data_IF_951146833447
#
_entry.id   IF_951146833447
#
_cell.length_a   1.000
_cell.length_b   1.000
_cell.length_c   1.000
_cell.angle_alpha   90.00
_cell.angle_beta   90.00
_cell.angle_gamma   90.00
#
_symmetry.space_group_name_H-M   'P 1'
#
loop_
_entity.id
_entity.type
_entity.pdbx_description
1 polymer ?
#
# COMPACT_ATOMS: atom_id res chain seq x y z
N UNK A 1 -39.06 -4.38 19.16
CA UNK A 1 -37.66 -4.60 19.59
C UNK A 1 -37.56 -2.87 19.92
N UNK A 2 -36.67 -2.94 21.19
CA UNK A 2 -36.66 -1.59 22.04
C UNK A 2 -35.11 -1.41 21.29
N UNK A 3 -34.32 -0.75 20.95
CA UNK A 3 -33.32 -0.53 21.01
C UNK A 3 -32.68 0.06 21.89
N UNK A 4 -30.93 0.07 22.39
CA UNK A 4 -30.80 1.42 23.22
C UNK A 4 -30.84 2.66 22.87
N UNK A 5 -31.19 3.74 22.97
CA UNK A 5 -31.08 4.97 22.21
C UNK A 5 -29.91 5.50 22.76
N UNK A 6 -29.11 5.58 23.94
CA UNK A 6 -27.98 6.06 24.11
C UNK A 6 -26.77 5.21 23.50
N UNK A 7 -27.21 4.20 22.39
CA UNK A 7 -25.61 3.10 22.03
C UNK A 7 -24.55 4.26 22.02
N UNK A 8 -24.73 4.97 21.09
CA UNK A 8 -23.58 6.14 20.49
C UNK A 8 -22.51 6.37 22.24
N UNK A 9 -23.70 7.25 22.82
CA UNK A 9 -22.59 7.40 24.09
C UNK A 9 -22.07 6.41 24.74
N UNK A 10 -22.86 5.34 25.23
CA UNK A 10 -22.54 4.35 25.96
C UNK A 10 -20.85 3.54 24.87
N UNK A 11 -21.35 3.34 23.91
CA UNK A 11 -20.18 2.57 22.85
C UNK A 11 -18.89 3.32 23.08
N UNK A 12 -18.77 4.95 23.17
CA UNK A 12 -17.82 5.96 23.16
C UNK A 12 -16.82 5.78 24.65
N UNK A 13 -18.22 5.66 25.50
CA UNK A 13 -17.91 5.84 26.93
C UNK A 13 -16.61 4.36 27.54
N UNK A 14 -17.79 3.39 26.63
CA UNK A 14 -16.78 2.02 27.07
C UNK A 14 -15.26 1.94 26.19
N UNK A 15 -15.45 2.60 24.88
CA UNK A 15 -14.38 2.60 24.41
C UNK A 15 -12.83 2.84 24.88
N UNK A 16 -13.22 4.81 25.59
CA UNK A 16 -12.41 5.19 26.50
C UNK A 16 -11.91 4.51 28.07
N UNK A 17 -12.86 3.84 28.25
CA UNK A 17 -13.10 2.87 29.56
C UNK A 17 -11.87 1.69 28.80
N UNK A 18 -12.21 0.95 28.26
CA UNK A 18 -11.36 -0.37 27.89
C UNK A 18 -9.74 -0.37 27.82
N UNK A 19 -9.72 0.68 26.70
CA UNK A 19 -8.29 1.06 26.23
C UNK A 19 -7.66 1.84 27.65
N UNK A 20 -7.81 2.44 28.38
CA UNK A 20 -7.28 2.78 29.52
C UNK A 20 -7.11 1.68 30.73
N UNK A 21 -7.76 0.55 30.76
CA UNK A 21 -7.59 -0.55 30.90
C UNK A 21 -6.41 -1.60 30.08
N UNK A 22 -6.60 -1.84 29.24
CA UNK A 22 -5.35 -2.12 27.92
C UNK A 22 -4.11 -2.12 27.69
N UNK A 23 -4.45 -0.97 28.32
CA UNK A 23 -2.67 0.35 26.97
C UNK A 23 -1.93 0.52 28.56
N UNK A 24 -2.39 -0.25 29.70
CA UNK A 24 -1.11 -0.32 30.40
C UNK A 24 0.01 -1.20 30.24
N UNK A 25 1.58 -0.78 30.64
CA UNK A 25 2.09 -1.64 30.61
C UNK A 25 2.50 -2.96 31.47
N UNK A 26 1.69 -3.10 32.46
CA UNK A 26 1.80 -4.40 33.45
C UNK A 26 1.11 -5.21 32.90
N UNK A 27 1.09 -6.36 32.80
CA UNK A 27 0.21 -7.97 31.94
C UNK A 27 -0.33 -8.02 33.09
N UNK A 28 -0.32 -7.65 34.38
CA UNK A 28 -0.79 -8.52 35.03
C UNK A 28 -2.09 -7.22 36.03
N UNK A 29 -1.56 -6.19 35.27
CA UNK A 29 -2.39 -5.20 35.79
C UNK A 29 -3.81 -4.71 34.46
N UNK A 30 -3.66 -5.48 33.41
CA UNK A 30 -4.18 -5.13 32.24
C UNK A 30 -5.22 -6.29 32.23
N UNK A 31 -4.64 -7.51 32.66
CA UNK A 31 -6.12 -8.75 32.42
C UNK A 31 -6.80 -8.50 33.62
N UNK A 32 -6.59 -8.19 35.38
CA UNK A 32 -7.35 -7.79 36.31
C UNK A 32 -7.83 -6.34 35.81
N UNK A 33 -7.94 -5.61 35.30
CA UNK A 33 -8.55 -4.50 35.41
C UNK A 33 -9.38 -4.80 33.89
N UNK A 34 -9.73 -5.95 33.45
CA UNK A 34 -10.00 -6.22 32.02
C UNK A 34 -11.36 -7.10 32.48
N UNK A 35 -10.83 -8.14 33.58
CA UNK A 35 -11.91 -9.11 34.18
C UNK A 35 -13.40 -8.87 34.16
N UNK A 36 -13.81 -8.10 34.47
CA UNK A 36 -14.95 -7.87 35.00
C UNK A 36 -15.88 -7.39 33.79
N UNK A 37 -15.19 -6.52 32.65
CA UNK A 37 -15.71 -6.27 31.28
C UNK A 37 -16.05 -7.89 30.35
N UNK A 38 -15.79 -9.44 30.98
CA UNK A 38 -15.96 -10.38 30.02
C UNK A 38 -17.06 -11.30 31.20
N UNK A 39 -18.09 -11.96 30.56
CA UNK A 39 -18.47 -13.04 31.20
C UNK A 39 -17.96 -14.13 31.55
N UNK A 40 -17.98 -14.91 33.18
CA UNK A 40 -17.13 -16.02 32.52
C UNK A 40 -17.61 -17.01 31.77
N UNK A 41 -18.35 -17.29 31.02
CA UNK A 41 -18.89 -18.41 30.22
C UNK A 41 -19.15 -18.30 28.78
N UNK A 42 -20.14 -17.10 28.41
CA UNK A 42 -20.51 -16.52 27.14
C UNK A 42 -19.91 -15.37 26.33
N UNK A 43 -18.52 -15.13 27.14
CA UNK A 43 -17.80 -14.06 25.72
C UNK A 43 -16.79 -14.80 25.03
N UNK A 44 -16.91 -14.04 24.09
CA UNK A 44 -15.59 -14.88 22.68
C UNK A 44 -14.89 -13.82 22.65
N UNK A 45 -13.41 -13.97 22.38
CA UNK A 45 -12.94 -12.96 21.88
C UNK A 45 -11.88 -13.84 20.41
N UNK A 46 -11.59 -13.32 19.45
CA UNK A 46 -10.71 -13.64 18.64
C UNK A 46 -9.88 -12.38 18.10
N UNK A 47 -8.46 -13.15 18.53
CA UNK A 47 -7.24 -12.15 18.38
C UNK A 47 -6.22 -12.75 16.97
N UNK A 48 -5.90 -12.16 16.16
CA UNK A 48 -4.90 -12.47 15.16
C UNK A 48 -5.25 -13.95 14.50
N UNK A 49 -6.84 -14.07 14.49
CA UNK A 49 -7.38 -15.59 14.05
C UNK A 49 -7.72 -16.91 15.12
N UNK A 50 -6.92 -16.45 16.57
CA UNK A 50 -7.10 -17.87 17.55
C UNK A 50 -8.54 -17.22 18.07
N UNK A 51 -8.95 -17.68 18.93
CA UNK A 51 -10.08 -17.73 19.27
C UNK A 51 -9.84 -18.22 20.66
N UNK A 52 -10.71 -17.74 21.62
CA UNK A 52 -10.69 -18.22 22.91
C UNK A 52 -12.28 -17.62 23.56
N UNK A 53 -13.01 -18.57 24.67
CA UNK A 53 -13.72 -18.65 25.09
C UNK A 53 -13.79 -18.49 26.52
N UNK A 54 -14.59 -17.70 27.32
CA UNK A 54 -14.86 -17.48 28.56
C UNK A 54 -13.72 -16.40 28.78
N UNK A 55 -14.39 -15.74 30.30
CA UNK A 55 -13.02 -14.92 30.60
C UNK A 55 -11.76 -15.38 31.02
N UNK A 56 -12.02 -16.39 31.86
CA UNK A 56 -10.45 -17.23 31.84
C UNK A 56 -9.08 -17.81 30.55
N UNK A 57 -9.75 -18.05 29.60
CA UNK A 57 -8.90 -18.05 28.33
C UNK A 57 -8.39 -16.96 27.66
N UNK A 58 -9.90 -16.06 27.93
CA UNK A 58 -9.68 -14.16 27.69
C UNK A 58 -8.37 -13.71 28.25
N UNK A 59 -8.08 -13.79 29.48
CA UNK A 59 -7.48 -13.25 30.15
C UNK A 59 -6.18 -14.46 30.57
N UNK A 60 -6.15 -15.05 30.12
CA UNK A 60 -4.69 -15.95 30.10
C UNK A 60 -4.05 -15.29 28.40
N UNK A 61 -5.08 -15.20 27.23
CA UNK A 61 -4.73 -14.61 26.06
C UNK A 61 -4.05 -13.38 26.43
N UNK A 62 -4.72 -12.62 26.98
CA UNK A 62 -3.79 -11.15 27.06
C UNK A 62 -2.49 -11.27 28.09
N UNK A 63 -2.11 -12.62 29.41
CA UNK A 63 -0.99 -12.44 29.68
C UNK A 63 0.09 -13.12 28.03
N UNK A 64 -0.57 -14.08 27.31
CA UNK A 64 0.28 -14.08 25.55
C UNK A 64 0.79 -12.90 24.99
N UNK A 65 0.25 -12.30 25.82
CA UNK A 65 0.39 -10.65 24.04
C UNK A 65 1.93 -10.31 24.63
N UNK A 66 2.45 -9.49 23.78
CA UNK A 66 3.75 -9.34 24.24
C UNK A 66 3.70 -7.93 23.85
N UNK A 67 2.61 -6.90 23.90
CA UNK A 67 2.73 -5.67 24.21
C UNK A 67 3.17 -4.96 25.47
N UNK A 68 4.43 -4.18 25.51
CA UNK A 68 4.74 -3.32 26.51
C UNK A 68 4.70 -1.97 25.48
N UNK A 69 4.13 -1.06 26.57
CA UNK A 69 4.01 0.53 25.93
C UNK A 69 3.24 0.35 25.03
N UNK A 70 2.19 0.99 25.03
CA UNK A 70 1.22 0.89 23.95
C UNK A 70 0.95 2.34 23.87
N UNK A 71 1.24 2.88 22.89
CA UNK A 71 0.32 4.26 22.22
C UNK A 71 -0.46 4.19 21.01
N UNK A 72 -1.87 4.25 21.71
CA UNK A 72 -2.78 4.26 20.61
C UNK A 72 -3.34 5.87 19.48
N UNK A 73 -3.51 5.80 18.87
CA UNK A 73 -4.41 7.03 17.91
C UNK A 73 -5.74 6.02 17.65
N UNK A 74 -6.58 6.13 18.20
CA UNK A 74 -7.93 6.21 17.81
C UNK A 74 -8.79 6.86 16.41
N UNK A 75 -8.32 6.58 14.89
CA UNK A 75 -8.89 7.20 14.01
C UNK A 75 -10.47 7.02 14.03
N UNK A 76 -11.05 6.21 14.50
CA UNK A 76 -13.05 6.71 14.44
C UNK A 76 -13.24 5.46 15.49
N UNK A 77 -14.17 5.93 16.17
CA UNK A 77 -15.23 4.53 16.76
C UNK A 77 -16.75 4.94 16.10
N UNK A 78 -17.44 3.88 15.40
CA UNK A 78 -18.89 3.71 14.87
C UNK A 78 -19.20 2.95 15.92
N UNK A 79 -20.70 3.22 16.35
CA UNK A 79 -21.53 2.27 17.46
C UNK A 79 -22.57 1.95 16.63
N UNK A 80 -23.62 0.68 16.96
CA UNK A 80 -24.57 0.45 15.83
C UNK A 80 -25.30 -0.05 16.65
N UNK A 81 -26.96 0.19 17.20
CA UNK A 81 -27.83 -0.75 17.92
C UNK A 81 -27.88 -1.98 17.25
N UNK A 82 -28.34 -3.07 18.43
CA UNK A 82 -28.91 -4.13 18.09
C UNK A 82 -30.14 -4.43 18.80
N UNK A 83 -31.21 -5.35 17.96
CA UNK A 83 -32.56 -5.44 18.70
C UNK A 83 -32.56 -6.39 19.71
N UNK A 84 -31.77 -6.49 20.61
CA UNK A 84 -31.80 -7.23 22.36
C UNK A 84 -31.41 -6.17 23.36
N UNK A 85 -31.38 -5.05 22.63
CA UNK A 85 -30.35 -3.58 23.31
C UNK A 85 -28.73 -3.81 23.28
N UNK A 86 -28.28 -4.84 23.00
CA UNK A 86 -26.84 -4.48 22.98
C UNK A 86 -26.87 -3.50 22.38
N UNK A 87 -24.98 -3.54 21.79
CA UNK A 87 -24.30 -2.42 20.56
C UNK A 87 -23.05 -2.91 20.48
N UNK A 88 -23.07 -3.09 19.06
CA UNK A 88 -21.60 -3.27 18.00
C UNK A 88 -21.04 -2.22 18.21
N UNK A 89 -19.87 -1.87 18.00
CA UNK A 89 -18.82 -0.93 18.61
C UNK A 89 -17.55 -1.70 17.47
N UNK A 90 -17.28 -0.46 16.37
CA UNK A 90 -16.13 -0.61 15.79
C UNK A 90 -15.45 0.01 15.59
N UNK A 91 -14.66 -0.11 16.38
CA UNK A 91 -12.92 0.52 16.29
C UNK A 91 -11.42 0.49 15.77
N UNK A 92 -11.46 1.53 14.99
CA UNK A 92 -10.14 1.12 13.89
C UNK A 92 -9.15 2.49 14.34
N UNK A 93 -7.83 2.26 14.08
CA UNK A 93 -6.85 3.25 15.21
C UNK A 93 -5.46 2.94 14.45
N UNK A 94 -4.74 3.73 15.03
CA UNK A 94 -3.15 2.90 14.83
C UNK A 94 -2.69 2.47 16.50
N UNK A 95 -1.51 1.95 16.07
CA UNK A 95 -1.20 1.49 17.89
C UNK A 95 0.50 1.43 17.16
N UNK A 96 1.07 2.07 18.16
CA UNK A 96 2.81 1.39 18.37
C UNK A 96 2.94 1.18 19.86
N UNK A 97 3.63 0.03 19.88
CA UNK A 97 4.11 -0.81 20.80
C UNK A 97 5.40 -1.41 20.77
N UNK A 98 6.18 -1.63 22.17
CA UNK A 98 7.22 -2.22 22.24
C UNK A 98 7.12 -3.62 22.29
N UNK A 99 7.81 -4.72 21.42
CA UNK A 99 7.74 -5.94 21.46
C UNK A 99 9.21 -6.43 22.50
N UNK A 100 9.00 -7.57 23.13
CA UNK A 100 10.19 -8.31 23.97
C UNK A 100 11.07 -8.88 23.55
N UNK A 101 10.71 -9.59 21.97
CA UNK A 101 11.10 -10.52 21.20
C UNK A 101 11.97 -10.18 20.04
N UNK A 102 11.65 -8.55 19.53
CA UNK A 102 12.83 -8.59 19.25
C UNK A 102 14.54 -8.50 19.41
N UNK A 103 14.74 -8.46 20.56
CA UNK A 103 15.78 -8.64 21.21
C UNK A 103 16.39 -9.74 21.32
N UNK A 104 15.94 -10.97 21.27
CA UNK A 104 16.12 -12.41 21.15
C UNK A 104 16.52 -13.03 19.45
N UNK A 105 16.04 -12.51 18.34
CA UNK A 105 16.23 -12.65 17.01
C UNK A 105 17.82 -11.92 16.59
N UNK A 106 17.57 -10.74 17.41
CA UNK A 106 19.20 -10.19 16.92
C UNK A 106 19.99 -10.76 17.29
N UNK A 107 20.23 -11.32 18.65
CA UNK A 107 21.24 -12.00 19.55
C UNK A 107 21.75 -12.88 18.87
N UNK A 108 20.91 -13.90 18.45
CA UNK A 108 20.84 -15.24 17.76
C UNK A 108 21.50 -14.86 16.46
N UNK A 109 21.23 -14.02 15.52
CA UNK A 109 21.67 -13.04 14.02
C UNK A 109 23.41 -13.04 14.40
N UNK A 110 23.78 -12.15 15.47
CA UNK A 110 25.15 -11.96 15.93
C UNK A 110 25.92 -12.92 16.37
N UNK A 111 25.19 -14.09 16.92
CA UNK A 111 25.99 -15.71 17.17
C UNK A 111 26.30 -16.20 16.44
N UNK A 112 25.37 -16.14 14.75
CA UNK A 112 25.59 -17.21 14.02
C UNK A 112 27.12 -16.09 12.96
N UNK A 113 26.50 -14.85 12.80
CA UNK A 113 27.60 -14.54 12.02
C UNK A 113 29.38 -14.45 12.39
N UNK A 114 29.36 -14.15 13.91
CA UNK A 114 29.90 -14.91 14.59
C UNK A 114 31.14 -15.55 14.08
N UNK A 115 30.41 -17.09 14.35
CA UNK A 115 30.76 -18.63 13.59
C UNK A 115 31.23 -18.50 12.33
N UNK A 116 30.55 -17.31 11.30
CA UNK A 116 30.91 -17.51 10.02
C UNK A 116 32.11 -16.92 9.87
N UNK A 117 32.63 -15.88 10.53
CA UNK A 117 34.17 -15.13 10.51
C UNK A 117 34.61 -16.30 10.89
N UNK A 118 35.37 -17.17 11.75
CA UNK A 118 36.37 -17.59 12.12
C UNK A 118 36.37 -18.80 11.50
N UNK A 119 35.25 -19.01 10.69
CA UNK A 119 35.25 -20.34 9.24
C UNK A 119 36.26 -20.30 8.08
N UNK A 120 35.91 -18.47 7.89
CA UNK A 120 37.05 -18.40 6.56
C UNK A 120 37.90 -17.38 6.64
N UNK A 121 39.61 -17.54 7.13
CA UNK A 121 40.77 -17.17 6.75
C UNK A 121 40.77 -18.15 5.01
N UNK A 122 40.76 -17.41 4.48
CA UNK A 122 41.12 -17.26 2.77
C UNK A 122 40.47 -16.91 1.75
N UNK A 123 41.06 -15.83 0.93
CA UNK A 123 40.51 -16.04 -0.25
C UNK A 123 39.53 -14.64 -0.58
N UNK A 124 40.05 -13.57 -1.36
CA UNK A 124 39.43 -12.72 -2.40
C UNK A 124 38.65 -11.78 -1.23
N UNK A 125 38.83 -10.16 -1.25
CA UNK A 125 38.21 -8.85 -1.19
C UNK A 125 37.36 -9.06 -2.55
N UNK A 126 35.88 -8.96 -2.14
CA UNK A 126 34.59 -8.84 -2.76
C UNK A 126 33.78 -8.16 -1.39
N UNK A 127 32.82 -7.05 -1.87
CA UNK A 127 31.85 -6.89 -0.95
C UNK A 127 31.06 -7.72 0.33
N UNK A 128 31.66 -6.99 1.43
CA UNK A 128 30.86 -7.06 2.31
C UNK A 128 31.30 -5.48 3.67
N UNK A 129 30.79 -4.80 2.97
CA UNK A 129 30.23 -3.72 3.78
C UNK A 129 28.78 -3.15 3.52
N UNK A 130 27.84 -3.71 3.85
CA UNK A 130 26.40 -3.03 4.38
C UNK A 130 26.30 -4.81 5.22
N UNK A 131 25.84 -4.07 6.05
CA UNK A 131 25.12 -3.73 6.82
C UNK A 131 25.62 -3.74 9.00
N UNK A 132 26.07 -2.30 8.96
CA UNK A 132 25.97 -2.38 10.34
C UNK A 132 24.73 -1.32 10.46
N UNK A 133 23.84 -2.14 10.89
CA UNK A 133 22.66 -1.46 10.89
C UNK A 133 23.26 -1.02 12.59
N UNK A 134 22.94 0.28 12.73
CA UNK A 134 23.29 1.45 13.86
C UNK A 134 22.10 0.79 14.40
N UNK A 135 22.11 0.20 15.87
CA UNK A 135 20.97 0.33 16.51
C UNK A 135 19.93 1.53 16.63
N UNK A 136 19.01 1.87 16.02
CA UNK A 136 17.99 2.86 16.29
C UNK A 136 16.90 2.60 17.07
N UNK A 137 17.19 2.78 18.15
CA UNK A 137 16.36 2.47 19.34
C UNK A 137 15.01 3.10 19.26
N UNK A 138 14.40 3.91 18.00
CA UNK A 138 13.48 4.78 18.20
C UNK A 138 12.30 4.86 17.50
N UNK A 139 12.16 4.04 16.68
CA UNK A 139 10.87 4.18 15.38
C UNK A 139 10.41 2.75 15.37
N UNK A 140 9.60 1.85 16.05
CA UNK A 140 8.99 0.90 16.02
C UNK A 140 8.00 1.54 15.35
N UNK A 141 7.55 0.81 14.12
CA UNK A 141 6.61 1.27 12.99
C UNK A 141 4.98 0.81 13.77
N UNK A 142 4.51 2.56 13.43
CA UNK A 142 2.98 2.36 13.85
C UNK A 142 2.57 1.50 13.16
N UNK A 143 1.63 0.47 13.34
CA UNK A 143 0.74 -0.23 12.78
C UNK A 143 -0.97 0.02 13.34
N UNK A 144 -1.22 0.09 11.70
CA UNK A 144 -3.02 0.37 11.99
C UNK A 144 -3.66 -1.54 12.46
N UNK A 145 -4.66 -0.80 13.47
CA UNK A 145 -5.39 -2.09 13.73
C UNK A 145 -7.02 -1.74 13.73
N UNK A 146 -7.77 -3.03 13.87
CA UNK A 146 -9.26 -2.90 14.06
C UNK A 146 -9.62 -3.62 15.06
N UNK A 147 -10.88 -3.37 15.93
CA UNK A 147 -11.16 -3.97 16.92
C UNK A 147 -12.62 -4.07 16.53
N UNK A 148 -13.52 -5.21 17.12
CA UNK A 148 -14.87 -4.93 17.10
C UNK A 148 -15.21 -5.35 18.21
N UNK A 149 -16.48 -4.83 19.07
CA UNK A 149 -16.97 -5.70 20.47
C UNK A 149 -17.96 -5.40 20.03
N UNK A 150 -19.05 -6.26 20.44
CA UNK A 150 -20.42 -6.57 20.67
C UNK A 150 -21.15 -6.50 22.31
N UNK A 151 -21.38 -5.46 22.87
CA UNK A 151 -21.54 -5.31 24.09
C UNK A 151 -23.34 -5.44 24.67
N UNK A 152 -23.19 -6.82 25.51
CA UNK A 152 -24.74 -7.18 26.00
C UNK A 152 -24.95 -6.78 26.91
N UNK A 153 -26.45 -6.16 27.53
CA UNK A 153 -26.60 -5.19 28.53
C UNK A 153 -26.93 -6.73 30.01
N UNK A 154 -26.25 -6.29 30.66
CA UNK A 154 -26.68 -7.42 32.06
C UNK A 154 -26.72 -6.82 33.43
N UNK A 155 -27.63 -6.80 34.07
CA UNK A 155 -28.08 -6.27 35.37
C UNK A 155 -27.58 -5.07 35.50
N UNK A 156 -28.11 -4.22 34.46
CA UNK A 156 -27.85 -2.43 34.19
C UNK A 156 -26.41 -2.40 34.04
N UNK A 157 -25.65 -3.03 33.77
CA UNK A 157 -24.36 -2.76 32.99
C UNK A 157 -24.32 -3.26 31.72
N UNK A 158 -23.52 -2.99 31.02
CA UNK A 158 -22.92 -4.42 29.70
C UNK A 158 -21.24 -4.90 30.23
N UNK A 159 -21.63 -6.11 29.63
CA UNK A 159 -20.17 -6.74 29.67
C UNK A 159 -19.79 -6.98 28.14
N UNK A 160 -19.06 -7.28 27.20
CA UNK A 160 -18.62 -7.92 25.85
C UNK A 160 -18.76 -9.71 25.93
N UNK A 161 -19.60 -9.29 25.05
CA UNK A 161 -20.04 -10.64 24.32
C UNK A 161 -19.03 -10.99 23.87
N UNK A 162 -18.56 -10.46 22.46
CA UNK A 162 -17.60 -10.68 21.00
C UNK A 162 -17.06 -9.60 21.25
N UNK A 163 -15.71 -9.97 20.95
CA UNK A 163 -14.60 -9.17 20.36
C UNK A 163 -13.80 -9.48 19.47
N UNK A 164 -13.43 -9.05 18.60
CA UNK A 164 -12.57 -9.27 16.76
C UNK A 164 -11.19 -8.55 17.54
N UNK A 165 -10.17 -8.75 17.43
CA UNK A 165 -8.88 -7.84 17.25
C UNK A 165 -8.02 -8.45 16.00
N UNK A 166 -7.59 -7.31 15.12
CA UNK A 166 -7.30 -7.84 14.02
C UNK A 166 -6.00 -6.98 13.64
N UNK A 167 -4.54 -6.52 13.57
CA UNK A 167 -3.49 -5.96 13.23
C UNK A 167 -3.37 -5.80 11.86
N UNK A 168 -3.63 -4.93 11.23
CA UNK A 168 -3.21 -4.60 9.91
C UNK A 168 -1.65 -4.84 9.59
N UNK A 169 -1.33 -5.47 8.54
CA UNK A 169 -0.07 -5.66 8.30
C UNK A 169 1.19 -4.54 8.28
N UNK A 170 1.92 -4.50 9.13
CA UNK A 170 3.32 -4.20 9.56
C UNK A 170 3.48 -3.63 7.41
N UNK A 171 3.15 -2.02 7.41
CA UNK A 171 3.36 -1.34 6.37
C UNK A 171 4.48 -0.47 7.08
N UNK A 172 6.24 -0.59 6.49
CA UNK A 172 6.66 0.19 6.85
C UNK A 172 7.20 1.94 6.02
N UNK A 173 5.90 3.01 6.36
CA UNK A 173 6.11 4.03 5.36
C UNK A 173 4.47 4.52 6.08
N UNK A 174 4.95 5.36 6.86
CA UNK A 174 3.36 6.48 7.23
C UNK A 174 2.53 6.95 5.83
N UNK A 175 1.59 6.29 5.68
CA UNK A 175 0.74 6.35 4.79
C UNK A 175 -0.22 7.32 5.47
N UNK A 176 -0.50 8.63 4.88
CA UNK A 176 -1.75 9.71 4.37
C UNK A 176 -2.74 8.96 3.42
N UNK A 177 -3.83 8.73 4.08
CA UNK A 177 -4.91 8.50 3.19
C UNK A 177 -5.19 8.93 1.90
N UNK A 178 -5.27 8.13 0.55
CA UNK A 178 -5.62 8.31 -0.81
C UNK A 178 -4.62 8.01 -2.19
N UNK A 179 -3.23 7.36 -1.61
CA UNK A 179 -2.17 7.00 -2.73
C UNK A 179 -2.45 5.56 -2.42
N UNK A 180 -2.37 4.77 -3.50
CA UNK A 180 -2.47 3.55 -3.79
C UNK A 180 -0.57 3.23 -2.94
N UNK A 181 -0.33 2.32 -2.74
CA UNK A 181 0.87 1.90 -1.80
C UNK A 181 2.17 2.23 -2.79
N UNK A 182 2.97 3.55 -3.07
CA UNK A 182 4.27 3.16 -4.13
C UNK A 182 4.98 2.55 -3.33
N UNK A 183 5.73 1.62 -4.12
CA UNK A 183 7.48 0.96 -4.03
C UNK A 183 7.96 1.48 -3.05
N UNK A 184 9.19 1.49 -2.61
CA UNK A 184 10.27 1.96 -1.86
C UNK A 184 11.10 2.95 -3.27
N UNK A 185 11.66 3.77 -3.02
CA UNK A 185 12.09 4.68 -3.50
C UNK A 185 13.43 4.04 -4.41
N UNK A 186 14.01 2.81 -3.71
CA UNK A 186 15.46 2.30 -4.54
C UNK A 186 14.99 0.94 -5.50
N UNK A 187 13.44 0.66 -5.16
CA UNK A 187 13.01 -0.57 -5.89
C UNK A 187 12.14 -0.14 -6.84
N UNK A 188 11.63 1.49 -7.20
CA UNK A 188 11.34 2.13 -8.20
C UNK A 188 12.17 2.28 -9.02
N UNK A 189 13.48 2.95 -8.42
CA UNK A 189 14.95 3.50 -9.70
C UNK A 189 15.31 2.07 -10.22
N UNK A 190 15.26 0.86 -9.42
CA UNK A 190 15.83 -0.46 -10.07
C UNK A 190 14.72 -1.03 -10.88
N UNK A 191 13.55 -1.08 -10.82
CA UNK A 191 12.90 -1.46 -11.80
C UNK A 191 12.11 -0.77 -12.65
N UNK A 192 12.54 0.78 -12.67
CA UNK A 192 12.74 1.79 -14.15
C UNK A 192 13.67 1.37 -15.05
N UNK A 193 14.92 1.27 -14.33
CA UNK A 193 16.20 0.88 -15.07
C UNK A 193 16.14 -0.68 -15.75
N UNK A 194 15.36 -1.55 -15.22
CA UNK A 194 15.47 -2.70 -15.86
C UNK A 194 14.23 -2.48 -16.79
N UNK A 195 13.04 -1.66 -17.12
CA UNK A 195 11.84 -1.45 -17.53
C UNK A 195 12.72 -0.77 -18.68
N UNK A 196 13.46 0.24 -18.63
CA UNK A 196 13.77 0.82 -19.86
C UNK A 196 15.01 0.42 -20.79
N UNK A 197 15.61 -0.31 -19.77
CA UNK A 197 17.08 -1.55 -20.48
C UNK A 197 15.76 -2.61 -21.32
N UNK A 198 15.07 -2.96 -20.82
CA UNK A 198 14.64 -4.51 -21.68
C UNK A 198 13.45 -3.72 -22.67
N UNK A 199 13.26 -3.07 -22.61
CA UNK A 199 12.38 -2.10 -23.95
C UNK A 199 13.31 -1.88 -24.84
N UNK A 200 14.36 -1.11 -24.24
CA UNK A 200 15.27 -0.44 -25.42
C UNK A 200 16.04 -1.56 -26.19
N UNK A 201 16.38 -2.87 -25.69
CA UNK A 201 16.71 -3.92 -26.17
C UNK A 201 15.49 -4.17 -26.84
N UNK A 202 14.56 -4.33 -27.06
CA UNK A 202 12.85 -5.06 -27.47
C UNK A 202 13.52 -3.90 -28.97
N UNK A 203 13.65 -2.90 -28.96
CA UNK A 203 12.97 -1.95 -29.62
C UNK A 203 14.17 -2.19 -31.17
N UNK A 204 15.97 -2.55 -30.55
CA UNK A 204 16.99 -2.64 -30.98
C UNK A 204 16.86 -3.41 -31.79
N UNK A 205 16.73 -4.75 -31.01
CA UNK A 205 16.52 -5.84 -31.48
C UNK A 205 15.59 -6.50 -32.48
N UNK A 206 14.15 -6.08 -32.32
CA UNK A 206 13.11 -5.52 -33.84
C UNK A 206 13.50 -4.77 -35.12
N UNK A 207 14.07 -3.89 -34.50
CA UNK A 207 14.78 -3.32 -35.61
C UNK A 207 15.80 -3.80 -36.50
N UNK A 208 16.88 -4.04 -35.57
CA UNK A 208 17.88 -5.04 -36.49
C UNK A 208 17.54 -6.03 -37.12
N UNK A 209 16.58 -7.03 -36.80
CA UNK A 209 16.03 -7.94 -37.43
C UNK A 209 15.47 -7.68 -38.35
N UNK A 210 14.10 -6.92 -38.47
CA UNK A 210 13.77 -6.27 -40.07
C UNK A 210 14.98 -5.77 -40.69
N UNK A 211 15.61 -4.87 -40.29
CA UNK A 211 16.72 -4.56 -41.33
C UNK A 211 17.55 -5.33 -41.84
N UNK A 212 18.03 -6.15 -41.14
CA UNK A 212 18.37 -7.49 -41.80
C UNK A 212 18.08 -8.36 -42.71
N UNK A 213 16.77 -8.92 -42.34
CA UNK A 213 16.36 -9.54 -43.24
C UNK A 213 15.76 -8.45 -44.43
N UNK A 214 15.12 -7.44 -44.89
CA UNK A 214 14.40 -6.67 -45.54
C UNK A 214 15.94 -6.29 -46.43
N UNK A 215 17.37 -6.06 -46.28
CA UNK A 215 18.28 -5.83 -46.78
C UNK A 215 18.97 -7.27 -47.35
N UNK A 216 18.95 -8.61 -47.29
CA UNK A 216 19.54 -9.55 -47.39
C UNK A 216 18.56 -10.54 -48.11
N UNK A 217 17.17 -11.24 -47.47
CA UNK A 217 16.34 -11.96 -48.26
C UNK A 217 15.22 -11.20 -48.72
N UNK A 218 14.63 -10.37 -47.96
CA UNK A 218 13.15 -9.57 -48.78
C UNK A 218 13.46 -8.48 -49.46
N UNK A 219 13.27 -7.84 -50.81
CA UNK A 219 13.21 -6.60 -51.13
C UNK A 219 12.07 -5.74 -50.86
N UNK A 220 12.20 -5.03 -49.53
CA UNK A 220 11.37 -4.16 -49.08
C UNK A 220 11.12 -2.93 -50.00
N UNK A 221 9.90 -2.47 -50.31
CA UNK A 221 9.67 -1.20 -50.87
C UNK A 221 9.89 -0.09 -50.48
N UNK A 222 9.88 0.89 -51.16
CA UNK A 222 10.06 2.39 -50.69
C UNK A 222 9.14 2.68 -49.48
N UNK A 223 7.80 2.40 -49.43
CA UNK A 223 7.03 2.65 -48.72
C UNK A 223 6.99 1.88 -46.74
N UNK A 224 7.67 0.47 -47.13
CA UNK A 224 7.65 -0.41 -46.23
C UNK A 224 9.03 0.35 -45.03
N UNK A 225 9.94 0.58 -46.17
CA UNK A 225 11.46 1.65 -45.30
C UNK A 225 10.84 2.84 -44.81
N UNK A 226 9.92 3.34 -45.73
CA UNK A 226 9.68 4.67 -44.41
C UNK A 226 8.21 4.31 -43.45
N UNK A 227 7.92 3.53 -43.17
CA UNK A 227 7.25 2.98 -42.41
C UNK A 227 7.63 2.90 -41.53
N UNK A 228 8.65 1.63 -41.30
CA UNK A 228 10.06 1.01 -40.30
C UNK A 228 10.47 2.75 -39.73
N UNK A 229 10.90 3.54 -40.83
CA UNK A 229 11.59 4.28 -40.05
C UNK A 229 10.47 5.27 -39.14
N UNK A 230 8.99 5.52 -39.35
CA UNK A 230 7.97 5.82 -38.43
C UNK A 230 8.45 5.12 -37.10
N UNK A 231 8.09 3.74 -37.10
CA UNK A 231 8.23 2.83 -35.90
C UNK A 231 9.53 3.08 -35.29
N UNK A 232 10.17 2.78 -35.87
CA UNK A 232 11.45 3.64 -35.19
C UNK A 232 11.80 4.90 -34.63
N UNK A 233 11.14 6.11 -35.13
CA UNK A 233 10.75 6.99 -34.44
C UNK A 233 10.49 7.36 -33.56
N UNK A 234 9.00 6.02 -33.54
CA UNK A 234 8.24 5.98 -32.31
C UNK A 234 8.62 5.64 -31.21
N UNK A 235 9.41 4.39 -31.68
CA UNK A 235 10.07 3.44 -30.25
C UNK A 235 11.09 4.02 -29.64
N UNK A 236 11.88 4.83 -30.53
CA UNK A 236 12.89 6.32 -29.63
C UNK A 236 12.32 7.47 -28.77
N UNK A 237 11.44 7.92 -29.47
CA UNK A 237 10.52 8.79 -28.92
C UNK A 237 9.69 8.37 -27.31
N UNK A 238 9.47 7.18 -27.00
CA UNK A 238 8.75 6.27 -26.11
C UNK A 238 10.09 5.74 -25.48
N UNK A 239 10.99 5.23 -25.80
CA UNK A 239 12.09 5.26 -24.82
C UNK A 239 12.88 6.54 -24.41
N UNK A 240 12.58 7.16 -25.07
CA UNK A 240 13.36 8.69 -24.57
C UNK A 240 12.53 9.35 -23.33
N UNK A 241 11.45 9.39 -23.61
CA UNK A 241 10.29 9.50 -22.65
C UNK A 241 10.50 8.92 -21.41
N UNK A 242 10.46 7.84 -21.34
CA UNK A 242 11.28 6.97 -20.70
C UNK A 242 12.30 6.98 -19.64
N UNK A 243 12.89 7.41 -20.35
CA UNK A 243 14.16 7.70 -19.36
C UNK A 243 14.22 9.35 -18.75
N UNK A 244 13.28 10.11 -19.76
CA UNK A 244 13.01 10.86 -19.19
C UNK A 244 12.28 11.37 -17.56
N UNK A 245 11.11 9.99 -17.77
CA UNK A 245 10.43 10.48 -16.28
C UNK A 245 10.83 9.78 -15.36
N UNK A 246 11.37 8.99 -15.47
CA UNK A 246 12.82 8.00 -14.90
C UNK A 246 14.02 8.67 -14.50
N UNK A 247 14.28 9.70 -14.34
CA UNK A 247 15.39 10.55 -13.85
C UNK A 247 15.37 10.23 -12.64
N UNK A 248 16.51 9.64 -12.15
CA UNK A 248 16.77 9.54 -10.77
C UNK A 248 17.65 10.79 -9.95
N UNK A 249 17.04 11.40 -8.53
CA UNK A 249 18.29 12.06 -8.05
C UNK A 249 18.60 10.92 -6.74
N UNK A 250 20.28 11.28 -6.61
CA UNK A 250 20.52 10.17 -5.46
C UNK A 250 21.57 11.83 -4.60
N UNK A 251 21.62 11.33 -2.95
CA UNK A 251 22.22 12.24 -2.19
C UNK A 251 23.97 12.06 -2.77
N UNK A 252 24.46 12.56 -1.34
CA UNK A 252 26.17 12.79 -1.59
C UNK A 252 26.84 11.66 -1.65
N UNK A 253 26.08 10.85 -0.59
CA UNK A 253 26.13 8.96 -0.16
C UNK A 253 26.01 8.14 -1.12
N UNK A 254 25.49 8.86 -2.63
CA UNK A 254 24.96 8.07 -3.66
C UNK A 254 23.83 7.13 -3.41
N UNK A 255 22.96 7.32 -2.58
CA UNK A 255 21.84 6.96 -2.36
C UNK A 255 20.40 7.32 -3.27
N UNK A 256 19.83 6.90 -3.61
CA UNK A 256 18.51 7.09 -4.12
C UNK A 256 17.45 8.02 -3.41
N UNK A 257 17.63 9.48 -3.81
CA UNK A 257 16.24 10.42 -2.81
C UNK A 257 15.27 10.13 -3.52
N UNK A 258 15.29 10.51 -4.77
CA UNK A 258 13.84 10.26 -5.72
C UNK A 258 14.08 9.04 -7.03
N UNK A 259 13.48 8.22 -7.27
CA UNK A 259 13.77 7.76 -8.36
C UNK A 259 12.87 8.07 -10.04
N UNK A 260 12.02 9.17 -9.89
CA UNK A 260 11.38 9.47 -10.86
C UNK A 260 9.99 9.19 -10.82
N UNK A 261 9.39 9.38 -11.73
CA UNK A 261 8.18 9.02 -11.66
C UNK A 261 7.98 6.91 -12.67
N UNK A 262 7.61 6.50 -11.39
CA UNK A 262 7.29 4.84 -11.75
C UNK A 262 6.69 4.64 -12.62
N UNK A 263 7.40 4.03 -13.70
CA UNK A 263 6.95 3.49 -14.84
C UNK A 263 6.14 2.40 -15.32
N UNK A 264 5.77 1.82 -14.01
CA UNK A 264 5.06 0.46 -14.05
C UNK A 264 4.00 0.54 -12.97
N UNK A 265 3.67 1.95 -12.50
CA UNK A 265 2.01 2.40 -11.84
C UNK A 265 0.99 2.35 -13.33
N UNK A 266 0.08 1.59 -12.93
CA UNK A 266 -0.85 0.82 -13.98
C UNK A 266 -1.67 2.82 -13.89
N UNK A 267 -2.34 2.89 -15.14
CA UNK A 267 -2.43 3.79 -15.64
C UNK A 267 -1.95 5.01 -15.95
N UNK A 268 -0.85 4.89 -15.68
CA UNK A 268 0.40 6.26 -15.84
C UNK A 268 1.00 6.11 -17.27
N UNK A 269 1.51 7.21 -17.88
CA UNK A 269 2.16 7.75 -18.88
C UNK A 269 3.35 7.03 -19.57
N UNK A 270 3.79 6.15 -18.33
CA UNK A 270 4.96 5.51 -18.41
C UNK A 270 4.55 3.84 -19.45
N UNK A 271 2.85 3.69 -19.31
CA UNK A 271 2.52 2.34 -19.66
C UNK A 271 2.15 2.53 -21.08
N UNK A 272 1.64 3.56 -21.75
CA UNK A 272 1.78 4.32 -22.44
C UNK A 272 3.08 4.09 -23.72
N UNK A 273 3.99 4.97 -23.54
CA UNK A 273 5.54 4.52 -23.71
C UNK A 273 5.94 2.85 -24.22
N UNK A 274 5.93 2.43 -23.02
CA UNK A 274 5.82 0.46 -23.36
C UNK A 274 5.02 0.11 -24.44
N UNK A 275 3.36 0.13 -24.33
CA UNK A 275 2.45 0.02 -25.58
C UNK A 275 2.94 0.39 -26.88
N UNK A 276 3.76 1.99 -26.81
CA UNK A 276 3.93 2.01 -28.46
C UNK A 276 5.22 1.31 -28.72
N UNK A 277 6.32 1.25 -27.85
CA UNK A 277 7.20 0.11 -28.26
C UNK A 277 7.34 -1.57 -27.98
N UNK A 278 6.38 -1.92 -27.64
CA UNK A 278 5.85 -3.12 -27.91
C UNK A 278 5.19 -3.46 -29.42
N UNK A 279 3.99 -2.60 -29.74
CA UNK A 279 3.30 -2.56 -30.75
C UNK A 279 4.27 -2.34 -31.85
N UNK A 280 4.73 -1.05 -31.80
CA UNK A 280 6.06 -1.52 -33.31
C UNK A 280 6.98 -2.55 -33.33
N UNK A 281 7.33 -2.97 -31.87
CA UNK A 281 8.29 -4.01 -32.06
C UNK A 281 7.93 -5.38 -32.60
N UNK A 282 6.56 -5.47 -32.95
CA UNK A 282 5.96 -6.66 -32.77
C UNK A 282 5.09 -6.65 -34.53
N UNK A 283 4.77 -5.07 -34.81
CA UNK A 283 4.41 -4.91 -35.96
C UNK A 283 5.80 -4.80 -37.03
N UNK A 284 6.64 -4.87 -36.51
CA UNK A 284 8.14 -4.63 -37.22
C UNK A 284 8.77 -6.29 -37.46
N UNK A 285 8.93 -7.01 -36.90
CA UNK A 285 8.93 -8.53 -36.64
C UNK A 285 8.39 -8.94 -37.50
N UNK A 286 6.81 -8.80 -37.67
CA UNK A 286 5.96 -9.58 -37.94
C UNK A 286 5.67 -9.10 -40.03
N UNK A 287 5.85 -7.81 -40.02
CA UNK A 287 5.93 -6.96 -41.04
C UNK A 287 7.29 -7.74 -42.13
N UNK A 288 8.31 -8.65 -41.85
CA UNK A 288 9.36 -9.22 -42.37
C UNK A 288 8.37 -9.95 -43.13
N UNK A 289 7.44 -10.84 -43.10
CA UNK A 289 6.19 -11.84 -43.58
C UNK A 289 5.55 -11.87 -43.90
N UNK A 290 4.73 -10.71 -43.35
CA UNK A 290 3.73 -9.67 -44.16
C UNK A 290 2.88 -8.56 -43.72
N UNK A 291 3.48 -7.99 -44.81
CA UNK A 291 3.23 -6.33 -44.57
C UNK A 291 2.32 -5.52 -45.03
N UNK A 292 1.42 -5.81 -44.84
CA UNK A 292 -0.30 -5.79 -44.27
C UNK A 292 -0.38 -5.12 -42.95
N UNK A 293 0.78 -5.90 -42.07
CA UNK A 293 0.40 -5.70 -40.63
C UNK A 293 1.16 -4.07 -40.04
N UNK A 294 1.64 -3.42 -41.31
CA UNK A 294 1.75 -1.71 -40.72
C UNK A 294 0.38 -1.28 -40.89
N UNK A 295 -0.82 -1.72 -41.19
CA UNK A 295 -1.90 -1.28 -41.10
C UNK A 295 -2.37 -0.97 -38.95
N UNK A 296 -2.32 -1.67 -38.15
CA UNK A 296 -2.15 -2.07 -37.09
C UNK A 296 -1.47 -0.65 -36.26
N UNK A 297 -0.62 0.10 -37.16
CA UNK A 297 0.30 0.95 -36.81
C UNK A 297 -0.98 2.40 -36.32
N UNK A 298 -2.15 2.04 -36.88
CA UNK A 298 -3.14 2.76 -36.71
C UNK A 298 -4.13 3.12 -35.27
N UNK A 299 -3.96 1.98 -34.89
CA UNK A 299 -4.15 1.73 -33.01
C UNK A 299 -3.53 2.77 -32.44
N UNK A 300 -2.41 3.37 -32.42
CA UNK A 300 -2.00 4.50 -31.93
C UNK A 300 -2.61 5.63 -31.27
N UNK A 301 -2.97 6.19 -32.83
CA UNK A 301 -4.05 7.48 -33.25
C UNK A 301 -5.40 6.86 -32.37
N UNK A 302 -5.67 6.05 -32.84
CA UNK A 302 -6.84 5.36 -32.57
C UNK A 302 -7.43 5.39 -30.95
N UNK A 303 -6.60 5.06 -30.19
CA UNK A 303 -6.54 4.76 -28.82
C UNK A 303 -6.19 5.92 -28.31
N UNK A 304 -5.18 6.98 -28.90
CA UNK A 304 -5.09 8.44 -28.21
C UNK A 304 -6.40 9.43 -28.21
N UNK A 305 -6.83 9.18 -29.80
CA UNK A 305 -8.90 9.79 -29.93
C UNK A 305 -9.96 9.55 -29.01
N UNK A 306 -9.74 7.97 -28.30
CA UNK A 306 -10.73 6.97 -27.29
C UNK A 306 -10.25 7.74 -26.42
N UNK A 307 -8.98 8.37 -25.49
CA UNK A 307 -8.52 8.64 -24.20
C UNK A 307 -9.03 10.14 -24.22
N UNK A 308 -8.63 10.79 -25.48
CA UNK A 308 -9.01 12.48 -25.51
C UNK A 308 -10.49 12.16 -24.93
N UNK A 309 -11.44 11.43 -26.00
CA UNK A 309 -13.18 11.59 -25.84
C UNK A 309 -13.53 11.03 -24.40
N UNK A 310 -13.06 9.67 -24.03
CA UNK A 310 -13.38 9.82 -22.60
C UNK A 310 -12.83 10.30 -21.90
N UNK A 311 -11.85 10.74 -21.25
CA UNK A 311 -11.15 12.07 -20.27
C UNK A 311 -11.30 13.49 -20.35
N UNK A 312 -11.34 14.12 -21.33
CA UNK A 312 -11.55 15.58 -21.37
C UNK A 312 -13.14 15.90 -22.31
N UNK A 313 -13.06 15.17 -23.36
CA UNK A 313 -14.37 15.70 -24.16
C UNK A 313 -15.69 15.25 -23.32
N UNK A 314 -15.91 13.65 -22.91
CA UNK A 314 -17.33 12.99 -22.78
C UNK A 314 -17.73 13.87 -21.54
N UNK A 315 -16.42 13.83 -20.69
CA UNK A 315 -17.02 14.64 -19.34
C UNK A 315 -17.85 16.00 -19.35
N UNK A 316 -16.90 16.99 -20.19
CA UNK A 316 -17.35 18.55 -20.53
C UNK A 316 -18.26 18.64 -21.65
N UNK A 317 -19.10 17.67 -22.04
CA UNK A 317 -20.13 17.64 -23.03
C UNK A 317 -21.03 16.89 -22.18
N UNK A 318 -20.76 16.11 -21.12
CA UNK A 318 -22.14 15.19 -20.24
C UNK A 318 -22.23 15.83 -19.11
N UNK A 319 -21.36 16.61 -18.55
CA UNK A 319 -21.18 16.95 -17.29
C UNK A 319 -22.94 17.60 -16.86
N UNK A 320 -23.35 16.44 -15.90
CA UNK A 320 -24.51 17.13 -15.49
C UNK A 320 -24.46 18.61 -13.98
N UNK A 321 -25.58 19.67 -13.99
CA UNK A 321 -25.30 20.12 -13.28
C UNK A 321 -24.75 19.68 -11.48
N UNK A 322 -24.59 18.69 -10.83
CA UNK A 322 -24.48 18.58 -9.80
C UNK A 322 -24.61 19.44 -8.69
N UNK A 323 -25.54 19.39 -7.23
CA UNK A 323 -25.85 20.56 -6.42
C UNK A 323 -24.25 20.91 -5.95
N UNK A 324 -24.04 21.44 -6.54
CA UNK A 324 -22.43 22.27 -5.38
C UNK A 324 -22.54 23.41 -4.26
N UNK A 325 -24.14 23.72 -4.72
CA UNK A 325 -24.73 24.47 -3.20
C UNK A 325 -24.71 24.01 -2.04
N UNK A 326 -24.69 22.57 -1.78
CA UNK A 326 -24.83 21.99 -0.98
C UNK A 326 -23.68 21.55 -0.38
N UNK A 327 -22.61 21.43 -1.18
CA UNK A 327 -20.84 21.40 -0.68
C UNK A 327 -20.41 22.68 0.17
N UNK A 328 -21.04 24.18 -0.65
CA UNK A 328 -20.49 25.16 -0.54
C UNK A 328 -21.01 25.68 1.28
N UNK A 329 -22.16 25.38 0.89
CA UNK A 329 -23.26 26.00 2.16
C UNK A 329 -22.71 24.75 3.70
N UNK A 330 -21.82 23.72 3.02
CA UNK A 330 -21.74 22.67 4.47
C UNK A 330 -19.83 23.76 4.62
N UNK A 331 -18.94 24.26 3.47
CA UNK A 331 -17.95 24.46 4.05
C UNK A 331 -18.02 25.96 4.26
N UNK A 332 -18.90 26.89 4.46
CA UNK A 332 -19.19 27.94 4.89
C UNK A 332 -19.29 28.03 6.33
N UNK A 333 -20.41 27.13 6.81
CA UNK A 333 -21.00 26.49 7.51
C UNK A 333 -20.15 26.24 8.91
N UNK A 334 -19.02 25.48 8.40
CA UNK A 334 -17.53 24.90 9.16
C UNK A 334 -16.82 26.62 9.06
N UNK A 335 -16.63 26.61 8.27
CA UNK A 335 -16.18 28.58 8.44
C UNK A 335 -16.03 29.34 9.32
N UNK A 336 -17.59 30.07 9.41
CA UNK A 336 -18.48 30.37 10.38
C UNK A 336 -18.27 29.92 11.85
N UNK A 337 -18.19 28.58 12.02
CA UNK A 337 -17.98 27.62 13.22
C UNK A 337 -16.89 28.09 13.80
N UNK A 338 -15.76 28.49 13.15
CA UNK A 338 -14.67 29.00 13.79
C UNK A 338 -14.31 30.10 13.70
N UNK A 339 -14.94 31.53 13.33
CA UNK A 339 -15.00 32.51 13.39
C UNK A 339 -15.86 32.72 14.56
N UNK A 340 -16.59 32.02 14.67
CA UNK A 340 -17.40 32.34 15.95
C UNK A 340 -16.63 31.56 17.76
N UNK A 341 -15.28 30.90 17.81
CA UNK A 341 -14.05 30.35 18.30
C UNK A 341 -13.25 30.89 18.84
N UNK A 342 -13.03 31.96 17.86
CA UNK A 342 -11.88 32.88 17.98
C UNK A 342 -12.38 34.19 18.39
#
# INVERSE_FOLDING_TARGET
MSFNPNYEEIGNAFVQHYYSKFDVPDVAMRSSGLSDLYDPQNSYMTFEGVQARGRDEILQKFTSLTFKGIQRAITKTDCQPLPDGSILVAVIGQLKYENSNAVEYHSTRESYAKSVEDENEMDQSVEVEREKDELQTDDDPVQSYNQFFILRPSSGAFFISNEIFRLGKRMSGTQKAGKVATKGQKRIYEDNTYAIRDYSIAAIISSIFYASLSLTIFSASTLEWVVFCVCIFLQLGAVLTMRYMAQCIRNEKGQVIDAGIDLNQPDAFGEYCKDIVILCSSIVVIATFWSKIFWLLLLIPAYACYRIWTGILSPWFFAQPDDDDEIDEKKLRKKERKLRKA
#
